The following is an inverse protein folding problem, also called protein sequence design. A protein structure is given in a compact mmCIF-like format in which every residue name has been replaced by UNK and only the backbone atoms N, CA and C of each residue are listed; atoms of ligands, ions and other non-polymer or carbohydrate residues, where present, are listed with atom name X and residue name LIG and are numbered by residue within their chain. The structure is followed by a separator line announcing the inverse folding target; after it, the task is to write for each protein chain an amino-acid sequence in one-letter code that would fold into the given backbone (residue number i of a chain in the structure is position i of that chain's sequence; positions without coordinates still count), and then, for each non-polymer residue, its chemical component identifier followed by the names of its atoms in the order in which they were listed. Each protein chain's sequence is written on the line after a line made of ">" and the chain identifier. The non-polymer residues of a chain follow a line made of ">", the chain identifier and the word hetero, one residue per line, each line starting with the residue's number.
data_IF_544625245723
#
_entry.id   IF_544625245723
#
_cell.length_a   1.000
_cell.length_b   1.000
_cell.length_c   1.000
_cell.angle_alpha   90.00
_cell.angle_beta   90.00
_cell.angle_gamma   90.00
#
_symmetry.space_group_name_H-M   'P 1'
#
loop_
_entity.id
_entity.type
_entity.pdbx_description
1 polymer ?
#
# COMPACT_ATOMS: atom_id res chain seq x y z
N UNK A 1 8.91 16.06 15.36
CA UNK A 1 8.82 16.87 14.12
C UNK A 1 7.97 18.05 14.43
N UNK A 2 8.12 19.84 13.93
CA UNK A 2 7.41 20.97 13.71
C UNK A 2 5.88 20.35 12.30
N UNK A 3 5.09 20.88 12.66
CA UNK A 3 4.06 21.19 11.70
C UNK A 3 4.67 22.21 10.78
N UNK A 4 4.44 21.59 9.92
CA UNK A 4 4.66 22.60 8.59
C UNK A 4 3.87 22.74 7.57
N UNK A 5 3.67 23.30 6.52
CA UNK A 5 2.84 23.71 5.62
C UNK A 5 3.06 23.11 4.33
N UNK A 6 4.33 22.37 4.36
CA UNK A 6 4.55 21.44 2.86
C UNK A 6 4.70 20.29 3.05
N UNK A 7 3.99 20.23 4.73
CA UNK A 7 3.80 18.62 4.75
C UNK A 7 1.96 18.48 5.03
N UNK A 8 1.44 17.32 4.13
CA UNK A 8 0.13 17.08 4.11
C UNK A 8 -0.44 16.33 5.18
N UNK A 9 -1.62 16.64 5.32
CA UNK A 9 -2.62 15.84 6.37
C UNK A 9 -3.17 14.72 6.05
N UNK A 10 -3.27 13.69 6.33
CA UNK A 10 -4.15 12.43 5.76
C UNK A 10 -5.42 12.98 5.66
N UNK A 11 -6.38 12.62 5.37
CA UNK A 11 -7.77 11.83 5.91
C UNK A 11 -8.47 11.45 7.40
N UNK A 12 -7.11 11.09 7.34
CA UNK A 12 -7.19 10.77 9.41
C UNK A 12 -6.61 11.41 10.56
N UNK A 13 -6.15 12.46 9.89
CA UNK A 13 -4.64 13.52 10.87
C UNK A 13 -5.82 13.80 12.29
N UNK A 14 -7.64 14.60 12.18
CA UNK A 14 -7.86 14.56 12.77
C UNK A 14 -8.77 13.36 13.92
N UNK A 15 -8.49 12.53 13.43
CA UNK A 15 -8.56 11.03 13.90
C UNK A 15 -7.77 10.50 15.06
N UNK A 16 -6.51 10.71 14.47
CA UNK A 16 -5.58 10.52 15.09
C UNK A 16 -5.17 11.33 16.30
N UNK A 17 -5.38 12.64 16.38
CA UNK A 17 -5.13 13.66 17.35
C UNK A 17 -6.48 12.82 18.57
N UNK A 18 -7.40 12.93 17.95
CA UNK A 18 -8.34 12.58 18.94
C UNK A 18 -8.08 10.85 20.12
N UNK A 19 -7.40 10.60 19.00
CA UNK A 19 -7.26 8.68 19.72
C UNK A 19 -6.25 9.10 19.71
N UNK A 20 -4.98 10.13 20.21
CA UNK A 20 -3.81 9.98 21.08
C UNK A 20 -2.81 9.58 20.40
N UNK A 21 -2.56 10.27 19.42
CA UNK A 21 -0.97 9.78 18.66
C UNK A 21 0.00 11.07 19.16
N UNK A 22 0.67 10.08 19.51
CA UNK A 22 2.18 10.62 20.44
C UNK A 22 3.04 11.15 19.69
N UNK A 23 3.10 11.13 17.86
CA UNK A 23 3.96 11.82 17.16
C UNK A 23 3.59 11.31 15.84
N UNK A 24 4.40 12.07 15.03
CA UNK A 24 4.22 12.24 13.45
C UNK A 24 5.43 12.14 13.20
N UNK A 25 5.94 11.33 11.86
CA UNK A 25 6.61 11.10 10.73
C UNK A 25 6.42 11.64 9.65
N UNK A 26 7.29 12.15 9.02
CA UNK A 26 7.13 12.54 7.39
C UNK A 26 7.31 10.95 6.42
N UNK A 27 6.82 10.62 5.64
CA UNK A 27 6.50 9.45 4.41
C UNK A 27 5.93 9.86 3.35
N UNK A 28 6.25 10.04 2.26
CA UNK A 28 5.79 10.64 0.97
C UNK A 28 5.61 12.28 0.89
N UNK A 29 6.07 13.14 1.73
CA UNK A 29 5.15 14.48 2.19
C UNK A 29 4.42 14.66 2.83
N UNK A 30 3.51 13.21 3.64
CA UNK A 30 2.51 13.66 4.36
C UNK A 30 3.22 13.18 5.71
N UNK A 31 2.01 13.42 7.09
CA UNK A 31 2.39 13.19 8.18
C UNK A 31 1.66 11.29 8.40
N UNK A 32 2.58 10.85 8.81
CA UNK A 32 2.59 9.42 9.35
C UNK A 32 2.61 9.16 10.62
N UNK A 33 1.56 8.61 11.31
CA UNK A 33 1.71 8.23 13.18
C UNK A 33 3.02 7.84 13.02
N UNK A 34 3.53 7.96 14.15
CA UNK A 34 4.24 6.44 14.85
C UNK A 34 4.31 6.30 15.91
N UNK A 35 3.07 7.12 16.79
CA UNK A 35 2.77 5.69 17.80
C UNK A 35 1.52 6.46 18.45
N UNK A 36 0.38 5.36 19.18
CA UNK A 36 -0.71 5.89 19.66
C UNK A 36 -0.27 5.48 21.81
N UNK A 37 -0.08 4.19 21.69
CA UNK A 37 -0.02 3.50 23.26
C UNK A 37 1.06 2.95 23.85
N UNK A 38 2.23 3.07 22.83
CA UNK A 38 3.83 2.60 22.97
C UNK A 38 3.56 1.35 22.02
N UNK A 39 4.77 1.10 21.07
CA UNK A 39 5.41 -0.18 20.87
C UNK A 39 4.69 -1.52 20.99
N UNK A 40 5.26 -1.37 22.77
CA UNK A 40 5.08 -3.03 23.27
C UNK A 40 3.18 -3.20 23.38
N UNK A 41 2.65 -2.15 23.51
CA UNK A 41 1.07 -2.71 23.91
C UNK A 41 0.81 -2.61 22.54
N UNK A 42 0.62 -1.67 21.28
CA UNK A 42 0.58 -2.28 19.98
C UNK A 42 0.72 -3.19 19.27
N UNK A 43 1.90 -3.69 19.62
CA UNK A 43 2.11 -5.22 18.97
C UNK A 43 1.90 -6.09 19.82
N UNK A 44 1.68 -6.50 21.22
CA UNK A 44 0.64 -7.23 21.44
C UNK A 44 -1.05 -7.25 20.78
N UNK A 45 -1.63 -6.37 20.93
CA UNK A 45 -2.91 -5.66 19.72
C UNK A 45 -2.95 -6.63 18.36
N UNK A 46 -1.85 -6.26 17.78
CA UNK A 46 -1.27 -6.55 16.57
C UNK A 46 -1.16 -8.13 16.45
N UNK A 47 -0.84 -9.01 17.37
CA UNK A 47 -0.60 -10.29 17.27
C UNK A 47 -1.38 -11.47 17.96
N UNK A 48 -2.14 -10.57 18.95
CA UNK A 48 -3.35 -10.77 19.80
C UNK A 48 -4.87 -10.86 19.31
N UNK A 49 -5.68 -9.87 18.63
CA UNK A 49 -6.56 -9.13 18.71
C UNK A 49 -6.50 -8.55 17.55
N UNK A 50 -7.08 -7.55 17.05
CA UNK A 50 -7.01 -6.75 15.73
C UNK A 50 -6.71 -4.97 16.10
N UNK A 51 -6.11 -4.56 14.79
CA UNK A 51 -5.19 -3.23 15.31
C UNK A 51 -5.58 -2.42 13.75
N UNK A 52 -5.89 -1.29 13.94
CA UNK A 52 -6.11 -0.18 12.73
C UNK A 52 -5.30 0.74 13.05
N UNK A 53 -4.92 1.48 11.37
CA UNK A 53 -4.34 2.75 11.57
C UNK A 53 -4.34 3.30 10.26
N UNK A 54 -3.78 4.81 9.98
CA UNK A 54 -4.09 5.64 9.19
C UNK A 54 -2.29 4.99 8.14
N UNK A 55 -2.87 4.65 7.22
CA UNK A 55 -1.64 4.85 6.24
C UNK A 55 -1.83 5.54 5.02
N UNK A 56 -2.70 6.24 4.99
CA UNK A 56 -2.92 7.13 3.66
C UNK A 56 -1.23 8.23 2.78
N UNK A 57 -0.45 7.83 4.04
CA UNK A 57 0.79 8.32 3.41
C UNK A 57 1.26 7.44 2.36
N UNK A 58 1.07 6.16 2.19
CA UNK A 58 1.39 5.63 0.84
C UNK A 58 1.51 6.22 -0.51
N UNK A 59 0.13 7.07 -0.36
CA UNK A 59 0.11 7.69 -1.40
C UNK A 59 0.07 6.77 -3.09
N UNK A 60 -1.16 6.69 -3.29
CA UNK A 60 -1.39 5.77 -4.83
C UNK A 60 -1.22 6.93 -6.03
N UNK A 61 -0.57 5.66 -6.86
CA UNK A 61 -0.55 6.31 -8.33
C UNK A 61 -1.75 6.03 -8.60
N UNK A 62 -2.51 6.18 -9.95
CA UNK A 62 -3.16 5.80 -11.19
C UNK A 62 -2.77 5.81 -12.02
N UNK A 63 -2.58 4.90 -12.95
CA UNK A 63 -2.27 4.85 -14.59
C UNK A 63 -3.53 3.88 -15.38
N UNK A 64 -3.80 4.52 -15.99
CA UNK A 64 -4.84 4.84 -16.52
C UNK A 64 -4.68 4.73 -17.91
N UNK A 65 -5.46 3.92 -19.10
CA UNK A 65 -5.56 3.90 -20.21
C UNK A 65 -5.14 2.70 -21.44
N UNK A 66 -5.28 3.05 -22.44
CA UNK A 66 -5.37 1.55 -23.39
C UNK A 66 -3.91 0.87 -23.00
N UNK A 67 -3.07 1.48 -23.04
CA UNK A 67 -1.85 1.04 -22.88
C UNK A 67 -1.37 0.65 -21.34
N UNK A 68 -1.90 0.97 -20.65
CA UNK A 68 -1.98 1.03 -18.95
C UNK A 68 -1.16 -0.66 -18.45
N UNK A 69 -1.43 -1.70 -19.18
CA UNK A 69 -1.08 -2.83 -18.77
C UNK A 69 0.26 -3.15 -19.40
N UNK A 70 0.90 -2.82 -20.47
CA UNK A 70 2.01 -2.89 -21.17
C UNK A 70 2.86 -1.78 -20.53
N UNK A 71 2.35 -0.75 -19.89
CA UNK A 71 3.04 0.13 -19.31
C UNK A 71 3.61 -0.59 -17.96
N UNK A 72 2.63 -0.65 -17.06
CA UNK A 72 3.15 -1.71 -15.83
C UNK A 72 4.08 -2.48 -16.05
N UNK A 73 3.71 -3.63 -17.00
CA UNK A 73 4.53 -4.48 -17.25
C UNK A 73 6.23 -4.13 -18.08
N UNK A 74 6.03 -2.59 -18.54
CA UNK A 74 7.58 -2.19 -19.02
C UNK A 74 8.63 -1.53 -17.92
N UNK A 75 7.91 -0.97 -16.76
CA UNK A 75 8.45 -0.44 -15.42
C UNK A 75 9.07 -1.69 -14.24
N UNK A 76 8.49 -2.56 -14.53
CA UNK A 76 9.04 -3.75 -13.42
C UNK A 76 9.44 -5.18 -13.99
N UNK A 77 10.05 -6.24 -13.21
CA UNK A 77 10.71 -6.81 -13.69
C UNK A 77 10.02 -8.54 -13.67
N UNK A 78 8.60 -8.21 -12.86
CA UNK A 78 7.78 -9.24 -12.47
C UNK A 78 7.09 -9.49 -13.59
N UNK A 79 6.89 -10.77 -13.74
CA UNK A 79 6.09 -11.32 -14.72
C UNK A 79 4.36 -11.22 -14.32
N UNK A 80 3.45 -10.54 -14.96
CA UNK A 80 2.54 -10.11 -14.46
C UNK A 80 1.26 -11.19 -15.27
N UNK A 81 1.11 -11.86 -16.23
CA UNK A 81 0.09 -12.82 -17.05
C UNK A 81 -0.85 -13.29 -15.93
N UNK A 82 -0.27 -13.63 -14.90
CA UNK A 82 -1.30 -13.93 -13.74
C UNK A 82 -1.97 -13.07 -13.04
N UNK A 83 -1.91 -11.72 -13.17
CA UNK A 83 -2.84 -10.64 -12.33
C UNK A 83 -4.13 -10.56 -13.05
N UNK A 84 -4.96 -11.04 -12.82
CA UNK A 84 -6.08 -10.94 -13.69
C UNK A 84 -6.77 -9.76 -12.86
N UNK A 85 -7.84 -8.98 -13.25
CA UNK A 85 -8.61 -7.96 -12.45
C UNK A 85 -9.11 -8.48 -11.21
N UNK A 86 -8.85 -7.24 -10.44
CA UNK A 86 -9.12 -7.33 -8.62
C UNK A 86 -7.66 -8.23 -8.03
N UNK A 87 -6.72 -8.43 -8.59
CA UNK A 87 -5.58 -8.82 -8.23
C UNK A 87 -4.69 -8.01 -8.03
N UNK A 88 -4.17 -8.26 -6.48
CA UNK A 88 -2.81 -6.76 -6.08
C UNK A 88 -1.86 -8.19 -6.73
N UNK A 89 -0.10 -7.93 -6.68
CA UNK A 89 0.53 -8.44 -6.57
C UNK A 89 1.82 -7.17 -6.23
N UNK A 90 2.82 -7.91 -5.02
CA UNK A 90 4.23 -7.22 -5.06
C UNK A 90 5.04 -7.24 -5.73
N UNK A 91 5.40 -5.85 -6.42
CA UNK A 91 6.40 -5.50 -7.81
C UNK A 91 7.70 -4.68 -6.68
N UNK A 92 8.61 -4.70 -7.99
CA UNK A 92 9.89 -4.13 -7.36
C UNK A 92 9.61 -2.94 -8.80
N UNK A 93 10.09 -1.69 -8.48
CA UNK A 93 10.58 -1.20 -9.65
C UNK A 93 11.93 -0.75 -9.75
N UNK A 94 12.67 -1.38 -11.01
CA UNK A 94 13.80 -0.76 -11.23
C UNK A 94 14.75 0.09 -12.47
N UNK A 95 15.63 0.81 -12.38
CA UNK A 95 16.44 1.84 -13.46
C UNK A 95 17.26 1.27 -14.69
N UNK A 96 17.70 1.49 -15.33
CA UNK A 96 18.40 0.56 -16.33
C UNK A 96 19.65 0.12 -15.59
N UNK A 97 20.31 0.05 -14.73
CA UNK A 97 20.92 -0.39 -14.43
C UNK A 97 20.72 -1.59 -13.06
N UNK A 98 19.30 -1.77 -13.44
CA UNK A 98 18.84 -2.53 -12.50
C UNK A 98 18.59 -2.85 -11.13
N UNK A 99 19.52 -1.35 -10.84
CA UNK A 99 18.97 -0.79 -9.25
C UNK A 99 16.96 -0.23 -8.97
N UNK A 100 16.89 -0.57 -7.24
CA UNK A 100 15.89 -0.65 -6.87
C UNK A 100 16.02 0.92 -6.81
N UNK A 101 14.21 1.37 -7.86
CA UNK A 101 13.97 2.77 -7.98
C UNK A 101 13.01 3.06 -6.70
N UNK A 102 12.00 1.58 -6.24
CA UNK A 102 10.75 1.36 -5.28
C UNK A 102 10.12 0.06 -5.11
N UNK A 103 9.63 -0.33 -4.14
CA UNK A 103 8.86 -1.24 -3.83
C UNK A 103 7.14 -0.76 -3.76
N UNK A 104 6.25 -1.65 -4.35
CA UNK A 104 5.06 -1.37 -4.15
C UNK A 104 4.25 -2.51 -4.53
N UNK A 105 3.29 -2.44 -3.69
CA UNK A 105 1.54 -2.85 -4.34
C UNK A 105 0.97 -2.50 -5.68
N UNK A 106 1.09 -3.14 -6.44
CA UNK A 106 0.21 -3.33 -7.43
C UNK A 106 -1.31 -3.83 -7.49
N UNK A 107 -2.46 -3.03 -7.54
CA UNK A 107 -3.04 -3.23 -7.77
C UNK A 107 -4.21 -3.55 -9.38
N UNK A 108 -4.53 -4.57 -9.84
CA UNK A 108 -5.21 -4.42 -11.34
C UNK A 108 -6.55 -4.01 -10.88
N UNK A 109 -7.19 -2.79 -11.49
CA UNK A 109 -8.70 -2.68 -10.89
C UNK A 109 -9.94 -2.80 -11.97
N UNK A 110 -8.88 -2.63 -13.09
CA UNK A 110 -9.98 -3.04 -14.67
C UNK A 110 -8.85 -3.30 -15.52
N UNK A 111 -9.39 -3.70 -16.73
CA UNK A 111 -8.82 -4.14 -17.42
C UNK A 111 -7.26 -2.94 -17.99
N UNK A 112 -7.98 -1.78 -17.63
CA UNK A 112 -6.85 -0.47 -18.29
C UNK A 112 -6.80 0.00 -16.96
N UNK A 113 -6.95 0.38 -16.03
CA UNK A 113 -6.94 0.09 -14.57
C UNK A 113 -5.92 0.55 -13.72
N UNK A 114 -5.43 0.74 -13.26
CA UNK A 114 -3.99 0.04 -12.52
C UNK A 114 -3.67 1.37 -11.04
N UNK A 115 -3.41 0.63 -9.46
CA UNK A 115 -3.15 1.51 -9.00
C UNK A 115 -1.47 0.83 -7.98
N UNK A 116 -1.22 1.52 -7.86
CA UNK A 116 0.22 1.14 -6.89
C UNK A 116 0.17 2.10 -6.03
N UNK A 117 0.89 1.40 -4.82
CA UNK A 117 1.13 1.74 -3.56
C UNK A 117 2.57 2.00 -3.52
N UNK A 118 2.83 2.83 -3.56
CA UNK A 118 4.95 2.94 -3.28
C UNK A 118 4.73 2.82 -2.12
N UNK A 119 7.08 2.84 -2.06
CA UNK A 119 7.44 3.40 -0.55
C UNK A 119 7.79 4.40 -0.35
N UNK A 120 8.61 5.23 0.28
CA UNK A 120 8.75 6.29 0.62
C UNK A 120 9.09 6.43 -0.68
N UNK A 121 9.08 7.82 -1.42
CA UNK A 121 9.75 8.64 -2.54
C UNK A 121 9.12 9.36 -3.82
N UNK A 122 9.58 9.62 -4.46
CA UNK A 122 8.89 10.57 -5.51
C UNK A 122 8.41 9.37 -6.87
N UNK A 123 7.98 8.15 -6.52
CA UNK A 123 7.46 7.43 -7.45
C UNK A 123 6.96 8.32 -8.68
N UNK A 124 6.00 8.75 -8.70
CA UNK A 124 4.80 9.54 -9.41
C UNK A 124 5.70 10.04 -10.50
N UNK A 125 6.48 10.89 -9.98
CA UNK A 125 7.37 11.93 -11.03
C UNK A 125 8.29 10.78 -12.00
N UNK A 126 8.74 9.92 -11.53
CA UNK A 126 9.61 8.84 -11.93
C UNK A 126 9.04 7.83 -13.34
N UNK A 127 7.73 7.79 -12.94
CA UNK A 127 6.67 7.27 -13.97
C UNK A 127 6.05 8.13 -15.10
N UNK A 128 6.05 9.03 -14.53
CA UNK A 128 5.33 10.59 -15.21
C UNK A 128 6.76 10.75 -16.62
N UNK A 129 7.94 10.56 -16.13
CA UNK A 129 8.90 10.69 -16.58
C UNK A 129 9.19 9.89 -17.50
N UNK A 130 8.88 8.61 -17.53
CA UNK A 130 9.27 7.37 -18.58
C UNK A 130 7.82 7.70 -19.31
N UNK A 131 6.91 8.21 -19.44
CA UNK A 131 5.76 7.87 -19.83
C UNK A 131 5.93 8.97 -21.11
N UNK A 132 6.49 10.17 -20.67
CA UNK A 132 6.56 11.55 -21.37
C UNK A 132 6.98 10.78 -23.16
N UNK A 133 7.84 10.10 -22.79
CA UNK A 133 8.15 9.55 -24.48
C UNK A 133 8.42 8.12 -24.49
N UNK A 134 7.17 7.52 -24.31
CA UNK A 134 6.71 6.25 -24.32
C UNK A 134 6.25 5.84 -25.82
N UNK A 135 5.59 6.83 -25.67
CA UNK A 135 4.78 6.73 -26.88
C UNK A 135 3.19 5.71 -26.71
N UNK A 136 3.21 5.56 -25.26
CA UNK A 136 1.80 4.75 -24.93
C UNK A 136 0.49 5.89 -24.68
N UNK A 137 -0.51 5.64 -24.61
CA UNK A 137 -2.29 6.26 -24.51
C UNK A 137 -2.28 5.87 -22.75
N UNK A 138 -1.42 6.57 -22.36
CA UNK A 138 -1.39 6.63 -20.70
C UNK A 138 -1.59 7.68 -19.98
N UNK A 139 -2.62 7.88 -18.54
CA UNK A 139 -2.41 8.71 -17.37
C UNK A 139 -1.94 8.29 -16.71
N UNK A 140 -0.81 9.09 -15.65
CA UNK A 140 -0.51 8.81 -14.31
C UNK A 140 -1.02 10.12 -13.72
N UNK A 141 -1.61 9.66 -12.38
CA UNK A 141 -1.72 11.21 -11.32
C UNK A 141 -1.86 10.25 -10.26
N UNK A 142 -2.03 11.31 -9.06
CA UNK A 142 -2.53 10.80 -7.65
C UNK A 142 -3.84 10.66 -7.50
N UNK A 143 -5.07 9.58 -7.13
CA UNK A 143 -6.33 9.73 -7.17
C UNK A 143 -6.62 10.36 -5.68
N UNK A 144 -8.27 10.64 -5.30
CA UNK A 144 -8.38 11.09 -3.96
C UNK A 144 -8.30 9.43 -3.32
N UNK A 145 -7.01 8.78 -3.25
CA UNK A 145 -7.05 7.66 -2.43
C UNK A 145 -6.30 7.66 -1.28
N UNK A 146 -7.06 7.33 0.01
CA UNK A 146 -6.01 7.04 1.09
C UNK A 146 -6.49 5.69 1.91
N UNK A 147 -5.37 5.00 2.00
CA UNK A 147 -5.74 3.40 2.60
C UNK A 147 -5.64 3.82 4.11
N UNK A 148 -6.64 2.96 4.83
CA UNK A 148 -6.80 2.75 6.25
C UNK A 148 -6.25 0.83 6.17
N UNK A 149 -5.23 0.90 7.20
CA UNK A 149 -5.44 -0.49 7.04
C UNK A 149 -5.49 -1.38 8.18
N UNK A 150 -5.99 -2.91 7.97
CA UNK A 150 -7.07 -3.48 9.81
C UNK A 150 -6.32 -4.42 9.63
N UNK A 151 -5.57 -4.89 10.85
CA UNK A 151 -4.12 -6.15 11.15
C UNK A 151 -4.57 -6.87 12.47
N UNK A 152 -4.36 -8.19 12.15
CA UNK A 152 -4.41 -9.00 13.17
C UNK A 152 -5.40 -10.13 13.02
N UNK A 153 -5.11 -11.30 13.86
CA UNK A 153 -5.57 -12.38 13.97
C UNK A 153 -7.65 -12.16 13.87
N UNK A 154 -7.57 -11.35 14.76
CA UNK A 154 -9.24 -11.22 13.77
C UNK A 154 -9.97 -9.90 13.55
N UNK A 155 -8.77 -9.06 12.37
CA UNK A 155 -9.34 -8.92 11.62
C UNK A 155 -10.12 -9.09 10.39
N UNK A 156 -10.36 -10.74 9.88
CA UNK A 156 -11.44 -10.88 9.71
C UNK A 156 -12.87 -11.20 10.17
N UNK A 157 -12.91 -11.24 11.71
CA UNK A 157 -13.78 -10.67 12.01
C UNK A 157 -14.32 -9.94 12.00
N UNK A 158 -13.75 -8.56 11.99
CA UNK A 158 -13.94 -7.09 12.03
C UNK A 158 -14.26 -6.57 10.77
N UNK A 159 -13.92 -6.99 9.86
CA UNK A 159 -14.66 -6.69 7.92
C UNK A 159 -15.74 -7.91 7.96
N UNK A 160 -15.46 -8.77 8.51
CA UNK A 160 -17.26 -9.56 8.64
C UNK A 160 -18.52 -8.22 9.38
N UNK A 161 -17.91 -8.14 10.43
CA UNK A 161 -19.05 -7.00 11.06
C UNK A 161 -19.52 -5.58 10.10
N UNK A 162 -17.82 -5.19 9.25
CA UNK A 162 -18.22 -4.26 9.43
C UNK A 162 -19.22 -4.06 7.65
N UNK A 163 -19.16 -5.23 6.98
CA UNK A 163 -19.74 -5.45 5.87
C UNK A 163 -20.12 -6.54 5.63
N UNK A 164 -21.15 -6.66 6.82
CA UNK A 164 -22.19 -7.77 6.62
C UNK A 164 -21.86 -8.90 5.97
N UNK A 165 -20.82 -9.67 6.05
CA UNK A 165 -19.87 -10.89 5.45
C UNK A 165 -19.68 -10.89 4.16
N UNK A 166 -19.78 -9.64 3.59
CA UNK A 166 -19.48 -9.34 2.02
C UNK A 166 -18.29 -10.20 1.52
N UNK A 167 -17.25 -9.79 2.18
CA UNK A 167 -15.74 -9.43 1.97
C UNK A 167 -15.26 -11.28 3.06
N UNK A 168 -15.79 -11.75 3.29
CA UNK A 168 -14.98 -13.02 3.95
C UNK A 168 -14.26 -13.75 3.23
N UNK A 169 -14.59 -14.07 1.86
CA UNK A 169 -14.21 -15.16 0.97
C UNK A 169 -13.29 -14.34 0.28
N UNK A 170 -12.35 -13.12 0.64
CA UNK A 170 -11.85 -12.20 -0.07
C UNK A 170 -10.24 -13.01 0.20
N UNK A 171 -9.85 -13.36 -0.82
CA UNK A 171 -8.71 -14.04 -1.31
C UNK A 171 -7.44 -13.20 -0.75
N UNK A 172 -5.93 -13.95 -0.55
CA UNK A 172 -5.44 -13.06 -0.25
C UNK A 172 -4.21 -12.57 -1.78
N UNK A 173 -3.95 -10.94 -1.55
CA UNK A 173 -3.43 -10.48 -2.91
C UNK A 173 -4.66 -10.22 -4.06
N UNK A 174 -6.21 -10.62 -2.93
CA UNK A 174 -7.40 -9.82 -4.20
C UNK A 174 -7.55 -8.31 -3.32
N UNK A 175 -8.59 -7.45 -4.30
CA UNK A 175 -9.34 -6.64 -3.90
C UNK A 175 -9.98 -6.14 -4.88
N UNK A 176 -11.27 -5.36 -4.46
CA UNK A 176 -12.90 -5.61 -4.79
C UNK A 176 -12.75 -4.19 -4.86
N UNK A 177 -14.11 -3.95 -5.36
CA UNK A 177 -14.55 -2.51 -5.20
C UNK A 177 -15.65 -2.44 -3.96
N UNK A 178 -16.10 -1.35 -3.47
CA UNK A 178 -17.07 -1.57 -2.46
C UNK A 178 -17.49 -0.08 -1.97
N UNK A 179 -18.10 -0.22 -0.71
CA UNK A 179 -18.75 0.91 -0.45
C UNK A 179 -19.25 0.61 1.49
N UNK A 180 -18.50 1.38 2.49
CA UNK A 180 -19.34 0.89 4.00
C UNK A 180 -20.42 2.02 4.05
N UNK A 181 -21.87 2.29 4.25
CA UNK A 181 -22.64 2.65 4.52
C UNK A 181 -22.72 4.01 3.64
N UNK A 182 -22.19 3.77 2.37
CA UNK A 182 -21.64 5.21 1.10
C UNK A 182 -20.55 5.60 1.47
N UNK A 183 -19.77 4.96 1.89
CA UNK A 183 -18.64 5.54 2.29
C UNK A 183 -17.79 4.96 1.28
N UNK A 184 -17.04 5.25 -0.12
CA UNK A 184 -16.59 4.59 -1.33
C UNK A 184 -15.47 4.10 -1.03
N UNK A 185 -14.85 2.91 -1.27
CA UNK A 185 -13.94 2.26 -1.37
C UNK A 185 -13.32 1.13 -2.00
N UNK A 186 -12.11 0.52 -2.11
CA UNK A 186 -11.94 -0.89 -2.41
C UNK A 186 -11.42 -1.43 -1.29
N UNK A 187 -11.62 -2.49 -0.77
CA UNK A 187 -11.34 -3.23 0.15
C UNK A 187 -10.05 -4.30 -0.38
N UNK A 188 -8.80 -3.94 0.00
CA UNK A 188 -7.63 -5.50 -0.68
C UNK A 188 -7.33 -6.15 0.38
N UNK A 189 -7.26 -7.47 0.21
CA UNK A 189 -6.62 -8.42 1.63
C UNK A 189 -5.26 -8.14 1.25
N UNK A 190 -4.22 -6.93 1.77
CA UNK A 190 -3.26 -6.53 1.87
C UNK A 190 -2.24 -5.88 2.60
N UNK A 191 -1.28 -5.81 2.94
CA UNK A 191 -0.75 -5.28 4.33
C UNK A 191 0.34 -5.14 4.87
N UNK A 192 0.83 -4.50 5.55
CA UNK A 192 2.92 -4.84 5.80
C UNK A 192 2.73 -4.48 7.49
N UNK A 193 2.16 -5.57 7.94
CA UNK A 193 2.14 -5.68 9.52
C UNK A 193 2.74 -7.56 9.39
N UNK A 194 2.76 -8.29 8.65
CA UNK A 194 3.20 -10.12 9.31
C UNK A 194 2.08 -10.42 9.61
N UNK A 195 1.08 -10.00 9.52
CA UNK A 195 -0.64 -10.39 9.73
C UNK A 195 -1.68 -10.53 9.18
N UNK A 196 -3.02 -11.20 9.28
CA UNK A 196 -3.68 -11.30 8.51
C UNK A 196 -4.29 -9.84 8.73
N UNK A 197 -4.42 -9.00 7.05
CA UNK A 197 -4.62 -7.81 7.14
C UNK A 197 -5.80 -7.56 5.82
N UNK A 198 -5.91 -6.01 6.07
CA UNK A 198 -7.21 -5.60 4.80
C UNK A 198 -6.57 -4.37 5.07
N UNK A 199 -6.80 -3.58 3.54
CA UNK A 199 -6.78 -1.98 3.44
C UNK A 199 -7.79 -2.14 2.54
N UNK A 200 -8.72 -0.82 3.37
CA UNK A 200 -9.74 0.12 3.06
C UNK A 200 -9.02 1.73 2.29
N UNK A 201 -9.33 1.28 0.70
CA UNK A 201 -8.31 2.00 0.03
C UNK A 201 -9.59 3.88 -0.02
N UNK A 202 -10.37 4.25 0.88
CA UNK A 202 -11.13 5.27 0.97
C UNK A 202 -11.20 5.98 -0.24
N UNK A 203 -12.08 6.43 -1.43
CA UNK A 203 -12.41 6.87 -2.62
C UNK A 203 -12.70 8.41 -2.18
N UNK A 204 -12.63 8.94 -1.30
CA UNK A 204 -13.49 10.67 -0.88
C UNK A 204 -12.50 11.14 0.51
N UNK A 205 -11.92 11.82 0.24
CA UNK A 205 -11.13 12.49 1.22
C UNK A 205 -11.81 12.77 2.58
N UNK A 206 -12.51 13.19 2.19
CA UNK A 206 -13.87 14.38 3.06
C UNK A 206 -14.20 13.51 4.06
N UNK A 207 -14.75 12.04 3.61
CA UNK A 207 -15.14 10.68 4.52
C UNK A 207 -14.32 10.40 5.58
N UNK A 208 -13.01 10.47 6.13
CA UNK A 208 -12.11 9.86 6.20
C UNK A 208 -12.31 9.51 8.07
N UNK A 209 -12.65 10.88 8.34
CA UNK A 209 -13.12 10.61 10.10
C UNK A 209 -13.88 9.92 9.90
N UNK A 210 -14.89 10.05 9.17
CA UNK A 210 -16.35 8.98 9.20
C UNK A 210 -16.33 7.35 9.24
N UNK A 211 -15.27 7.37 7.90
CA UNK A 211 -14.95 5.59 8.03
C UNK A 211 -13.73 5.44 9.21
N UNK A 212 -13.28 6.54 9.75
CA UNK A 212 -12.26 5.98 10.80
C UNK A 212 -12.84 5.68 12.43
N UNK A 213 -13.93 6.34 12.90
CA UNK A 213 -14.88 6.16 13.86
C UNK A 213 -15.66 5.03 13.44
N UNK A 214 -16.50 4.17 12.43
CA UNK A 214 -17.12 3.22 12.36
C UNK A 214 -16.07 1.98 12.25
N UNK A 215 -14.66 2.23 11.96
CA UNK A 215 -13.93 1.19 12.27
C UNK A 215 -13.41 1.05 13.73
N UNK A 216 -13.19 2.42 14.04
CA UNK A 216 -12.93 2.23 15.63
C UNK A 216 -14.03 1.47 16.33
N UNK A 217 -15.56 2.11 16.59
CA UNK A 217 -16.88 1.72 17.24
C UNK A 217 -16.50 0.59 16.58
N UNK A 218 -16.53 -0.72 15.91
CA UNK A 218 -16.94 -1.94 15.22
C UNK A 218 -15.46 -2.94 15.68
N UNK A 219 -13.93 -2.19 16.24
CA UNK A 219 -13.23 -2.69 16.28
C UNK A 219 -13.32 -2.98 18.01
N UNK A 220 -13.73 -2.20 18.60
CA UNK A 220 -14.39 -2.58 20.17
C UNK A 220 -14.20 -3.89 20.63
N UNK A 221 -15.70 -4.45 19.86
CA UNK A 221 -15.63 -5.77 20.04
C UNK A 221 -14.92 -6.84 19.72
N UNK A 222 -13.73 -6.45 19.50
CA UNK A 222 -12.79 -7.34 19.24
C UNK A 222 -11.07 -6.80 20.16
N UNK A 223 -11.38 -6.60 21.17
CA UNK A 223 -10.43 -5.38 21.77
C UNK A 223 -9.20 -4.50 20.60
N UNK A 224 -9.88 -4.14 19.49
CA UNK A 224 -8.84 -3.57 18.97
C UNK A 224 -8.57 -2.36 19.13
N UNK A 225 -7.42 -2.05 18.10
CA UNK A 225 -6.86 -0.91 18.99
C UNK A 225 -6.14 -0.32 17.40
N UNK A 226 -6.43 1.53 17.87
CA UNK A 226 -5.42 2.27 16.82
C UNK A 226 -3.98 1.90 17.25
N UNK A 227 -3.26 1.55 15.84
CA UNK A 227 -1.55 2.01 16.20
C UNK A 227 -1.20 2.55 14.81
N UNK A 228 0.29 2.94 15.20
CA UNK A 228 0.74 3.16 13.89
C UNK A 228 1.51 2.10 13.36
N UNK A 229 2.51 2.25 12.31
CA UNK A 229 3.40 1.10 11.43
C UNK A 229 4.46 0.72 12.85
N UNK A 230 3.80 -0.77 13.00
CA UNK A 230 4.53 -1.68 13.71
C UNK A 230 6.19 -2.34 13.36
N UNK A 231 7.09 -1.43 13.31
CA UNK A 231 8.50 -1.90 12.78
C UNK A 231 8.82 -3.50 13.79
N UNK A 232 8.14 -3.88 15.15
CA UNK A 232 8.92 -5.26 15.36
C UNK A 232 8.06 -6.32 14.93
N UNK A 233 7.18 -6.55 14.35
CA UNK A 233 6.20 -7.15 14.26
C UNK A 233 6.70 -6.97 12.81
N UNK A 234 6.83 -6.30 11.51
CA UNK A 234 7.77 -6.46 9.96
C UNK A 234 8.89 -6.88 10.09
N UNK A 235 9.54 -6.37 11.31
CA UNK A 235 10.65 -7.44 11.47
C UNK A 235 10.59 -9.23 11.61
N UNK A 236 9.98 -9.21 12.79
CA UNK A 236 9.88 -10.76 12.66
C UNK A 236 9.27 -11.18 11.21
N UNK A 237 8.34 -10.89 10.81
CA UNK A 237 7.59 -11.12 9.52
C UNK A 237 8.45 -10.82 7.86
N UNK A 238 10.10 -10.56 8.35
CA UNK A 238 10.85 -10.36 7.32
C UNK A 238 10.75 -9.48 6.39
N UNK A 239 9.87 -8.15 6.50
CA UNK A 239 9.11 -7.54 5.42
C UNK A 239 10.57 -6.46 6.00
N UNK A 240 10.86 -6.28 4.47
CA UNK A 240 11.97 -5.22 3.71
C UNK A 240 11.30 -4.00 3.81
N UNK A 241 11.67 -2.76 4.24
CA UNK A 241 11.18 -1.53 3.76
C UNK A 241 12.58 -0.65 2.57
N UNK A 242 11.81 0.01 1.90
CA UNK A 242 12.09 0.76 1.31
C UNK A 242 13.01 1.89 1.78
N UNK A 243 14.25 2.27 1.90
CA UNK A 243 15.07 3.50 2.49
C UNK A 243 15.61 3.08 3.87
N UNK A 244 14.91 2.13 4.30
CA UNK A 244 15.64 1.63 5.82
C UNK A 244 16.64 0.45 5.60
N UNK A 245 15.54 -0.42 4.60
CA UNK A 245 16.48 -1.87 4.50
C UNK A 245 17.45 -2.37 3.06
N UNK A 246 16.92 -1.55 1.97
CA UNK A 246 17.22 -1.57 1.29
C UNK A 246 16.98 0.12 -0.10
N UNK A 247 17.45 -0.10 -1.10
CA UNK A 247 17.81 1.36 -1.61
C UNK A 247 18.29 1.10 -3.48
N UNK A 248 18.57 2.45 -3.68
CA UNK A 248 19.06 2.36 -5.18
C UNK A 248 20.80 1.70 -5.52
N UNK A 249 21.19 1.62 -4.47
CA UNK A 249 22.83 0.79 -4.22
C UNK A 249 22.34 -0.91 -4.61
N UNK A 250 20.98 -1.60 -4.54
CA UNK A 250 20.74 -2.72 -4.05
C UNK A 250 20.14 -3.14 -5.67
N UNK A 251 19.79 -4.47 -6.15
CA UNK A 251 19.11 -4.73 -6.69
C UNK A 251 18.20 -5.85 -6.75
N UNK A 252 17.21 -6.26 -7.23
CA UNK A 252 16.43 -7.57 -6.58
C UNK A 252 17.09 -8.89 -5.53
N UNK A 253 18.23 -9.41 -6.67
CA UNK A 253 19.07 -10.22 -6.04
C UNK A 253 19.32 -10.31 -5.08
N UNK A 254 20.24 -8.78 -4.73
CA UNK A 254 20.95 -8.49 -3.61
C UNK A 254 20.38 -8.62 -2.37
N UNK A 255 18.72 -8.48 -2.50
CA UNK A 255 17.68 -8.16 -1.19
C UNK A 255 17.19 -9.96 -1.37
N UNK A 256 17.14 -10.81 -2.12
CA UNK A 256 16.42 -12.23 -2.18
C UNK A 256 15.51 -11.73 -2.77
N UNK A 257 14.89 -10.82 -3.20
CA UNK A 257 14.00 -11.12 -4.11
C UNK A 257 13.96 -11.57 -6.05
N UNK A 258 14.77 -12.38 -6.07
CA UNK A 258 14.82 -13.40 -6.96
C UNK A 258 13.08 -13.68 -7.79
N UNK A 259 12.93 -14.02 -6.65
CA UNK A 259 11.07 -14.65 -7.14
C UNK A 259 10.38 -13.40 -8.32
N UNK A 260 10.77 -12.38 -7.61
CA UNK A 260 10.01 -11.17 -8.25
C UNK A 260 10.98 -10.62 -9.96
N UNK A 261 11.47 -11.12 -9.98
CA UNK A 261 12.40 -11.15 -10.97
C UNK A 261 11.95 -12.37 -12.60
N UNK A 262 11.83 -11.95 -13.61
CA UNK A 262 11.62 -13.27 -14.83
C UNK A 262 12.06 -12.14 -15.97
N UNK A 263 13.27 -12.44 -16.12
CA UNK A 263 14.52 -11.63 -17.03
C UNK A 263 13.95 -13.00 -18.46
N UNK A 264 13.56 -13.96 -18.29
CA UNK A 264 13.11 -14.85 -19.85
C UNK A 264 12.03 -14.34 -20.46
N UNK A 265 11.01 -13.39 -19.49
CA UNK A 265 9.81 -13.34 -20.20
C UNK A 265 10.31 -12.17 -21.03
N UNK A 266 9.04 -12.95 -22.05
CA UNK A 266 9.48 -12.25 -23.65
C UNK A 266 9.01 -10.53 -23.97
N UNK A 267 8.00 -10.00 -22.73
CA UNK A 267 8.24 -8.23 -22.74
C UNK A 267 8.93 -7.87 -22.04
N UNK A 268 10.17 -6.83 -22.71
CA UNK A 268 11.03 -6.05 -22.43
C UNK A 268 10.62 -5.35 -21.44
N UNK A 269 11.46 -4.81 -20.56
CA UNK A 269 11.27 -4.48 -19.07
C UNK A 269 12.52 -3.28 -18.57
N UNK A 270 12.15 -2.55 -17.43
CA UNK A 270 13.57 -1.28 -17.61
C UNK A 270 14.53 -1.97 -16.53
N UNK A 271 15.82 -2.49 -16.89
CA UNK A 271 16.79 -3.16 -16.26
C UNK A 271 16.96 -4.66 -16.50
N UNK A 272 16.48 -4.93 -17.90
CA UNK A 272 16.28 -6.23 -18.15
C UNK A 272 17.72 -7.14 -18.36
N UNK A 273 18.21 -5.80 -19.13
CA UNK A 273 19.54 -6.30 -19.75
C UNK A 273 20.84 -6.66 -18.62
N UNK A 274 20.61 -5.60 -17.47
CA UNK A 274 21.13 -5.04 -16.31
C UNK A 274 20.97 -6.38 -15.43
N UNK A 275 19.88 -7.32 -15.02
CA UNK A 275 19.42 -8.58 -14.34
C UNK A 275 19.56 -9.68 -15.13
N UNK A 276 19.96 -9.49 -16.20
CA UNK A 276 20.82 -10.75 -16.70
C UNK A 276 22.02 -11.77 -16.43
N UNK A 277 22.96 -10.74 -15.97
CA UNK A 277 24.09 -10.64 -15.70
C UNK A 277 24.44 -10.85 -14.60
#
# INVERSE_FOLDING_TARGET
>A
IGIGTRIRKSPYYDSNLKYGVTGFTVYNKMYLPTGFSGPEKEYQSLINDVTFGDFAAERQIEINGPDALDFVRFIQPRNLDKCDIGSCKYIILTDMNGGIINDACLLRLDENKFWISPGDGDVILWLQGIAINSGMDITIHEPDVSPLQISGPKSGKLIQKLFDGKHDELGYYKAEQTSLDGIPMVIARTGWSGELSYELYLQDRKLGNDLFEKVYKAAQDFNGRVIAPNTIRTIEGGLLSYGSDFGREHNPYTIGFDRLVDVDQEIDFIGKEALKK
#
